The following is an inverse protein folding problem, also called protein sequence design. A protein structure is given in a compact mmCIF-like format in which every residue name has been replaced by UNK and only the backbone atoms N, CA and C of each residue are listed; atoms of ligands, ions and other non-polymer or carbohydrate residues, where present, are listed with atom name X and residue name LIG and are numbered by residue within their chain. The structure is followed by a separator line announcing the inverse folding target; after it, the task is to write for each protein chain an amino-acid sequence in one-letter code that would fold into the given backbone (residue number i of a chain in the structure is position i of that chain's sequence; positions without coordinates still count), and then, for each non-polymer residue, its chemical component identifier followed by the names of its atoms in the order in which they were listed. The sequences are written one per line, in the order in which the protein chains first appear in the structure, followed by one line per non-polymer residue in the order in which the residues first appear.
data_IF_486848890018
#
_entry.id   IF_486848890018
#
_cell.length_a   1.000
_cell.length_b   1.000
_cell.length_c   1.000
_cell.angle_alpha   90.00
_cell.angle_beta   90.00
_cell.angle_gamma   90.00
#
_symmetry.space_group_name_H-M   'P 1'
#
loop_
_entity.id
_entity.type
_entity.pdbx_description
1 polymer ?
#
# COMPACT_ATOMS: atom_id res chain seq x y z
N UNK A 1 -6.87 4.00 -9.66
CA UNK A 1 -6.45 2.56 -9.33
C UNK A 1 -4.83 2.41 -10.04
N UNK A 2 -4.41 3.53 -11.12
CA UNK A 2 -2.86 3.67 -11.27
C UNK A 2 -2.55 4.43 -10.02
N UNK A 3 -3.08 5.70 -9.57
CA UNK A 3 -2.16 6.37 -8.81
C UNK A 3 -1.87 5.77 -8.00
N UNK A 4 -2.72 4.73 -7.23
CA UNK A 4 -2.38 4.14 -5.59
C UNK A 4 -1.25 3.02 -5.86
N UNK A 5 -1.32 2.11 -6.81
CA UNK A 5 -0.12 1.36 -7.41
C UNK A 5 1.66 2.13 -7.45
N UNK A 6 1.29 3.33 -8.05
CA UNK A 6 2.29 4.44 -8.17
C UNK A 6 2.92 4.73 -7.00
N UNK A 7 2.23 5.42 -6.00
CA UNK A 7 2.20 5.75 -4.29
C UNK A 7 3.23 4.67 -3.97
N UNK A 8 2.58 3.26 -4.13
CA UNK A 8 3.20 2.10 -3.26
C UNK A 8 4.93 1.96 -3.72
N UNK A 9 4.81 2.09 -5.29
CA UNK A 9 5.48 1.86 -5.85
C UNK A 9 6.87 3.28 -5.38
N UNK A 10 6.43 4.17 -5.52
CA UNK A 10 7.56 5.51 -5.07
C UNK A 10 8.31 5.21 -3.84
N UNK A 11 7.26 4.77 -3.01
CA UNK A 11 7.40 4.69 -1.20
C UNK A 11 8.12 3.52 -1.12
N UNK A 12 8.46 2.41 -2.10
CA UNK A 12 9.00 1.55 -1.87
C UNK A 12 10.82 1.34 -2.75
N UNK A 13 10.84 2.41 -3.50
CA UNK A 13 12.23 3.14 -3.92
C UNK A 13 12.57 4.04 -3.27
N UNK A 14 11.30 5.01 -2.49
CA UNK A 14 12.02 5.30 -1.11
C UNK A 14 12.93 4.79 0.22
N UNK A 15 12.27 3.19 0.14
CA UNK A 15 12.51 2.52 1.20
C UNK A 15 13.74 1.90 0.70
N UNK A 16 14.07 1.67 -0.80
CA UNK A 16 15.18 0.89 -1.24
C UNK A 16 16.65 1.82 -1.04
N UNK A 17 16.28 3.36 -1.55
CA UNK A 17 17.47 4.73 -0.87
C UNK A 17 17.41 4.50 0.37
N UNK A 18 16.63 4.51 1.28
CA UNK A 18 16.88 4.97 2.69
C UNK A 18 17.37 3.60 3.44
N UNK A 19 17.44 2.47 2.88
CA UNK A 19 17.85 1.32 3.52
C UNK A 19 19.61 1.47 2.65
N UNK A 20 20.22 1.49 1.52
CA UNK A 20 21.20 1.33 0.96
C UNK A 20 21.85 2.95 1.87
N UNK A 21 21.18 3.86 1.74
CA UNK A 21 22.02 4.89 2.97
C UNK A 21 22.36 4.29 3.91
N UNK A 22 21.63 3.78 4.81
CA UNK A 22 21.92 3.44 5.93
C UNK A 22 22.85 1.92 5.60
N UNK A 23 23.50 1.06 5.12
CA UNK A 23 24.26 0.31 5.00
C UNK A 23 23.70 -0.86 4.96
N UNK A 24 22.15 -1.07 4.73
CA UNK A 24 21.48 -2.17 5.03
C UNK A 24 20.69 -2.37 6.41
N UNK A 25 20.65 -1.57 7.43
CA UNK A 25 20.56 -1.61 8.50
C UNK A 25 18.85 -1.56 8.92
N UNK A 26 18.54 -2.60 8.67
CA UNK A 26 17.11 -2.49 8.82
C UNK A 26 16.43 -2.41 9.98
N UNK A 27 16.97 -1.74 11.33
CA UNK A 27 16.36 -1.74 12.28
C UNK A 27 16.93 -0.06 12.71
N UNK A 28 17.17 0.43 11.62
CA UNK A 28 17.57 2.16 11.56
C UNK A 28 16.26 2.68 11.92
N UNK A 29 16.09 3.71 12.65
CA UNK A 29 14.66 4.15 12.82
C UNK A 29 14.45 4.75 12.09
N UNK A 30 15.35 5.48 10.77
CA UNK A 30 14.56 6.15 9.51
C UNK A 30 13.95 4.92 8.38
N UNK A 31 14.73 4.10 8.46
CA UNK A 31 13.90 2.64 8.13
C UNK A 31 12.96 2.01 7.96
N UNK A 32 12.79 1.87 9.87
CA UNK A 32 11.28 1.33 10.25
C UNK A 32 10.14 2.53 10.04
N UNK A 33 10.44 3.95 9.90
CA UNK A 33 9.45 4.76 9.91
C UNK A 33 9.01 4.77 8.29
N UNK A 34 10.17 4.66 7.71
CA UNK A 34 10.06 4.49 5.73
C UNK A 34 9.32 3.04 5.67
N UNK A 35 9.38 2.10 6.31
CA UNK A 35 8.87 0.62 6.18
C UNK A 35 7.43 0.69 6.78
N UNK A 36 7.02 1.31 8.05
CA UNK A 36 5.51 1.22 8.46
C UNK A 36 4.47 2.24 7.38
N UNK A 37 5.60 3.43 6.73
CA UNK A 37 4.69 4.30 5.92
C UNK A 37 4.64 3.73 4.69
N UNK A 38 4.97 2.57 4.30
CA UNK A 38 4.77 1.55 2.96
C UNK A 38 3.45 0.08 3.19
N UNK A 39 3.56 0.30 4.73
CA UNK A 39 2.91 -0.91 4.97
C UNK A 39 1.32 -0.30 5.23
N UNK A 40 1.35 1.19 5.56
CA UNK A 40 0.19 1.39 5.61
C UNK A 40 -0.17 1.83 4.28
N UNK A 41 0.03 1.82 3.15
CA UNK A 41 -0.35 2.97 1.96
C UNK A 41 -1.01 1.23 1.07
N UNK A 42 0.10 0.38 1.39
CA UNK A 42 -0.48 -1.04 0.69
C UNK A 42 -1.83 -1.70 1.66
N UNK A 43 -1.99 -1.43 3.14
CA UNK A 43 -3.20 -1.43 3.84
C UNK A 43 -4.14 -1.27 2.89
N UNK A 44 -4.50 0.64 2.91
CA UNK A 44 -5.29 1.47 2.16
C UNK A 44 -5.74 0.78 0.69
N UNK A 45 -4.54 0.56 0.35
CA UNK A 45 -4.65 0.04 -1.29
C UNK A 45 -5.56 -1.22 -0.94
N UNK A 46 -5.48 -2.26 -0.52
CA UNK A 46 -6.16 -3.55 0.27
C UNK A 46 -7.79 -3.43 0.47
N UNK A 47 -7.96 -2.69 1.19
CA UNK A 47 -9.12 -1.59 1.91
C UNK A 47 -9.70 -1.43 0.47
N UNK A 48 -9.04 0.04 -0.34
CA UNK A 48 -9.89 -0.02 -1.39
C UNK A 48 -10.30 -0.94 -2.33
N UNK A 49 -9.13 -2.16 -3.09
CA UNK A 49 -9.30 -3.07 -3.61
C UNK A 49 -10.21 -3.69 -3.20
N UNK A 50 -10.86 -4.20 -2.14
CA UNK A 50 -11.78 -5.02 -1.42
C UNK A 50 -13.28 -4.59 -1.34
N UNK A 51 -13.29 -2.81 -0.89
CA UNK A 51 -14.08 -2.21 -1.17
C UNK A 51 -15.45 -2.01 -2.61
N UNK A 52 -13.89 -2.29 -3.45
CA UNK A 52 -15.11 -2.15 -4.88
C UNK A 52 -15.51 -3.44 -5.59
N UNK A 53 -14.87 -4.25 -4.79
CA UNK A 53 -15.09 -6.06 -4.80
C UNK A 53 -16.44 -6.21 -4.60
N UNK A 54 -17.17 -5.57 -2.79
CA UNK A 54 -18.80 -5.78 -2.24
C UNK A 54 -19.04 -4.68 -2.82
N UNK A 55 -18.80 -3.86 -3.75
CA UNK A 55 -19.63 -2.90 -4.21
C UNK A 55 -20.14 -3.37 -5.66
N UNK A 56 -20.18 -4.46 -6.23
CA UNK A 56 -20.64 -4.69 -7.69
C UNK A 56 -20.58 -6.32 -7.15
N UNK A 57 -21.34 -6.91 -5.93
CA UNK A 57 -21.96 -7.94 -4.94
C UNK A 57 -23.15 -7.52 -5.01
N UNK A 58 -23.90 -6.22 -4.98
CA UNK A 58 -24.98 -5.68 -4.75
C UNK A 58 -25.96 -5.20 -5.59
N UNK A 59 -25.90 -5.89 -6.53
CA UNK A 59 -26.58 -5.70 -7.73
C UNK A 59 -27.81 -6.78 -8.25
N UNK A 60 -27.37 -8.34 -7.94
CA UNK A 60 -28.48 -8.99 -8.16
C UNK A 60 -29.59 -9.39 -7.36
N UNK A 61 -30.85 -9.63 -7.48
CA UNK A 61 -31.90 -10.11 -7.27
C UNK A 61 -32.90 -9.07 -5.80
N UNK A 62 -33.76 -8.56 -6.09
CA UNK A 62 -35.19 -9.71 -6.25
C UNK A 62 -36.23 -8.85 -7.34
N UNK A 63 -36.56 -9.24 -8.51
CA UNK A 63 -37.91 -9.54 -8.98
C UNK A 63 -39.12 -10.04 -7.69
N UNK A 64 -39.88 -8.83 -7.07
CA UNK A 64 -41.31 -9.87 -7.40
C UNK A 64 -42.36 -8.99 -7.50
#
# INVERSE_FOLDING_TARGET
MQIHLEEIERCRQQLEDVVSKHQGNLLHPIVLQASQQLDSYIVKYQHFKHNRRKSQGQHTFSHQ
#
